data_IF_391400696701
#
_entry.id   IF_391400696701
#
_cell.length_a   1.000
_cell.length_b   1.000
_cell.length_c   1.000
_cell.angle_alpha   90.00
_cell.angle_beta   90.00
_cell.angle_gamma   90.00
#
_symmetry.space_group_name_H-M   'P 1'
#
loop_
_entity.id
_entity.type
_entity.pdbx_description
1 polymer ?
#
# COMPACT_ATOMS: atom_id res chain seq x y z
N UNK A 1 0.62 11.31 9.38
CA UNK A 1 0.53 12.41 10.59
C UNK A 1 -0.05 13.63 9.45
N UNK A 2 -0.76 14.07 10.15
CA UNK A 2 -1.78 14.86 8.76
C UNK A 2 -1.41 15.86 8.91
N UNK A 3 -1.19 17.18 7.72
CA UNK A 3 -1.54 18.24 7.54
C UNK A 3 -2.17 19.15 7.33
N UNK A 4 -2.35 20.21 7.82
CA UNK A 4 -1.43 20.97 9.02
C UNK A 4 -1.75 20.82 10.13
N UNK A 5 -2.43 19.66 10.77
CA UNK A 5 -3.03 19.86 12.16
C UNK A 5 -1.64 18.68 12.95
N UNK A 6 -1.29 17.93 12.37
CA UNK A 6 -0.46 17.15 12.85
C UNK A 6 -0.82 15.66 13.79
N UNK A 7 -1.95 15.44 13.31
CA UNK A 7 -2.42 14.42 13.63
C UNK A 7 -2.19 13.15 13.17
N UNK A 8 -2.05 12.42 14.26
CA UNK A 8 -1.70 10.96 13.78
C UNK A 8 -2.59 9.61 13.74
N UNK A 9 -2.66 9.13 12.61
CA UNK A 9 -4.09 8.31 12.55
C UNK A 9 -3.99 6.43 13.03
N UNK A 10 -5.14 6.85 13.83
CA UNK A 10 -5.25 5.60 14.54
C UNK A 10 -5.23 4.23 13.20
N UNK A 11 -3.62 3.82 12.92
CA UNK A 11 -3.44 2.62 11.67
C UNK A 11 -4.51 1.66 11.52
N UNK A 12 -4.34 1.45 13.24
CA UNK A 12 -5.19 -0.18 13.69
C UNK A 12 -6.45 -0.27 13.03
N UNK A 13 -6.86 0.56 13.72
CA UNK A 13 -8.36 0.63 14.06
C UNK A 13 -8.51 1.16 12.68
N UNK A 14 -8.63 1.80 11.68
CA UNK A 14 -8.80 2.13 10.43
C UNK A 14 -8.33 1.37 9.42
N UNK A 15 -7.67 0.31 9.46
CA UNK A 15 -7.06 -0.97 8.75
C UNK A 15 -8.57 -1.94 9.32
N UNK A 16 -8.51 -2.19 10.30
CA UNK A 16 -9.56 -3.13 10.84
C UNK A 16 -10.77 -3.08 10.43
N UNK A 17 -11.30 -1.79 10.06
CA UNK A 17 -12.58 -1.51 9.19
C UNK A 17 -12.50 -1.39 7.46
N UNK A 18 -11.59 -1.22 6.90
CA UNK A 18 -11.14 -1.16 5.68
C UNK A 18 -10.74 -2.22 5.46
N UNK A 19 -10.51 -3.64 6.58
CA UNK A 19 -10.32 -5.14 6.00
C UNK A 19 -11.69 -6.02 6.02
N UNK A 20 -12.53 -5.11 7.14
CA UNK A 20 -13.47 -5.59 7.11
C UNK A 20 -14.32 -5.74 6.24
N UNK A 21 -14.53 -3.94 5.41
CA UNK A 21 -15.08 -3.63 3.87
C UNK A 21 -14.86 -4.66 2.72
N UNK A 22 -13.53 -5.46 3.36
CA UNK A 22 -12.62 -5.66 1.94
C UNK A 22 -12.20 -4.82 1.00
N UNK A 23 -11.29 -3.94 1.62
CA UNK A 23 -10.55 -3.06 0.86
C UNK A 23 -8.89 -2.91 1.61
N UNK A 24 -7.79 -2.99 0.87
CA UNK A 24 -6.50 -2.36 1.20
C UNK A 24 -6.21 -1.41 2.59
N UNK A 25 -5.99 -1.11 3.31
CA UNK A 25 -5.40 0.38 3.77
C UNK A 25 -4.08 0.98 2.67
N UNK A 26 -4.01 1.55 2.56
CA UNK A 26 -2.76 2.75 1.88
C UNK A 26 -2.39 4.19 2.97
N UNK A 27 -0.72 4.08 3.47
CA UNK A 27 -0.61 4.89 4.20
C UNK A 27 0.41 5.38 3.46
N UNK A 28 0.00 7.06 3.40
CA UNK A 28 1.42 8.39 2.82
C UNK A 28 2.15 7.83 4.19
N UNK A 29 3.54 7.50 4.14
CA UNK A 29 4.35 7.64 5.46
C UNK A 29 5.49 8.57 5.19
N UNK A 30 5.14 9.80 4.26
CA UNK A 30 6.62 10.57 3.80
C UNK A 30 6.90 11.27 5.18
N UNK A 31 6.03 11.83 5.58
CA UNK A 31 6.38 12.74 6.74
C UNK A 31 7.34 11.93 8.35
N UNK A 32 6.51 11.06 8.78
CA UNK A 32 7.08 10.06 9.66
C UNK A 32 8.27 9.19 9.48
N UNK A 33 8.57 9.12 7.84
CA UNK A 33 9.78 8.18 7.48
C UNK A 33 9.26 6.66 7.67
N UNK A 34 9.83 5.30 7.40
CA UNK A 34 10.00 4.41 7.89
C UNK A 34 11.14 4.58 9.18
N UNK A 35 11.46 5.16 9.15
CA UNK A 35 12.32 5.43 10.45
C UNK A 35 11.66 5.49 11.84
N UNK A 36 10.61 5.81 11.64
CA UNK A 36 9.97 6.31 12.88
C UNK A 36 9.04 5.58 13.14
N UNK A 37 8.05 4.95 11.85
CA UNK A 37 6.64 4.10 11.83
C UNK A 37 6.89 3.27 10.79
N UNK A 38 6.59 2.53 10.81
CA UNK A 38 6.00 1.21 9.77
C UNK A 38 4.94 1.13 9.85
N UNK A 39 4.30 1.92 8.76
CA UNK A 39 2.34 1.38 8.68
C UNK A 39 2.07 -0.16 8.74
N UNK A 40 2.78 -0.78 8.12
CA UNK A 40 2.56 -2.24 7.92
C UNK A 40 2.17 -2.86 8.91
N UNK A 41 3.14 -2.74 10.00
CA UNK A 41 3.37 -3.38 11.03
C UNK A 41 1.76 -2.98 12.28
N UNK A 42 1.26 -1.62 11.78
CA UNK A 42 0.08 -1.74 12.21
C UNK A 42 -1.27 -1.74 11.25
N UNK A 43 -0.63 -2.87 10.27
CA UNK A 43 -2.13 -2.91 9.74
C UNK A 43 -2.80 -1.96 8.17
N UNK A 44 -1.74 -1.50 8.24
CA UNK A 44 -1.60 -1.33 6.64
C UNK A 44 -1.47 -1.80 5.58
N UNK A 45 -1.66 -1.85 4.38
CA UNK A 45 -1.20 -3.02 3.48
C UNK A 45 -0.54 -2.42 2.45
N UNK A 46 -0.49 -1.07 2.09
CA UNK A 46 0.57 -0.30 1.37
C UNK A 46 0.93 0.81 1.56
N UNK A 47 2.41 1.49 1.17
CA UNK A 47 2.61 2.56 2.19
C UNK A 47 3.56 2.65 0.90
N UNK A 48 3.25 4.33 1.11
CA UNK A 48 3.76 5.10 -0.11
C UNK A 48 4.27 6.53 0.65
N UNK A 49 5.58 6.95 -0.32
CA UNK A 49 6.48 8.08 0.10
C UNK A 49 6.41 8.77 -1.09
N UNK A 50 6.46 10.14 -1.20
CA UNK A 50 7.25 11.08 -1.49
C UNK A 50 8.61 11.08 -1.19
N UNK A 51 9.65 10.10 -1.97
CA UNK A 51 11.30 10.02 -2.03
C UNK A 51 11.73 11.38 -2.19
N UNK A 52 11.00 12.05 -2.91
CA UNK A 52 11.63 13.57 -3.26
C UNK A 52 12.15 14.28 -1.45
N UNK A 53 11.27 14.21 -0.43
CA UNK A 53 10.93 14.72 0.73
C UNK A 53 12.20 13.90 2.03
N UNK A 54 12.27 13.29 2.54
CA UNK A 54 12.99 13.14 3.91
C UNK A 54 13.78 11.91 3.26
N UNK A 55 13.29 10.88 2.40
CA UNK A 55 14.20 9.91 2.10
C UNK A 55 15.42 10.14 1.47
N UNK A 56 14.81 11.35 0.08
CA UNK A 56 15.91 12.41 -0.71
C UNK A 56 16.65 13.24 -0.07
N UNK A 57 16.57 13.56 1.17
CA UNK A 57 16.67 14.29 2.05
C UNK A 57 17.69 16.17 1.96
N UNK A 58 17.44 15.97 0.34
CA UNK A 58 18.51 16.72 -0.22
C UNK A 58 17.49 18.03 -1.37
N UNK A 59 16.82 17.37 -1.28
CA UNK A 59 15.70 18.75 -2.62
C UNK A 59 16.06 18.65 -3.88
N UNK A 60 17.10 17.99 -4.09
CA UNK A 60 17.33 17.93 -5.52
C UNK A 60 17.30 16.99 -6.61
N UNK A 61 15.84 15.92 -6.30
CA UNK A 61 16.02 14.87 -7.21
C UNK A 61 14.03 14.55 -6.56
N UNK A 62 13.62 14.50 -7.40
CA UNK A 62 11.57 13.70 -7.26
C UNK A 62 11.77 12.68 -7.59
N UNK A 63 11.13 12.00 -6.17
CA UNK A 63 10.87 10.55 -6.80
C UNK A 63 9.94 10.27 -5.77
N UNK A 64 9.06 9.27 -6.37
CA UNK A 64 8.27 8.55 -5.30
C UNK A 64 8.75 7.00 -5.18
N UNK A 65 7.56 6.15 -4.05
CA UNK A 65 7.90 4.94 -3.70
C UNK A 65 6.77 4.63 -3.59
N UNK A 66 6.20 3.29 -4.05
CA UNK A 66 5.32 2.40 -3.65
C UNK A 66 5.92 1.00 -2.69
N UNK A 67 5.26 0.83 -1.82
CA UNK A 67 5.74 -0.40 -0.52
C UNK A 67 4.56 -1.29 -0.48
N UNK A 68 4.97 -2.42 -1.37
CA UNK A 68 3.72 -3.74 -0.83
C UNK A 68 4.01 -4.16 0.68
N UNK A 69 3.28 -4.45 1.53
CA UNK A 69 3.41 -5.60 2.49
C UNK A 69 3.46 -6.73 2.45
N UNK A 70 2.34 -6.86 1.16
CA UNK A 70 2.47 -8.66 0.76
C UNK A 70 0.84 -8.91 2.26
N UNK A 71 0.30 -8.07 2.51
CA UNK A 71 -0.84 -8.66 3.58
C UNK A 71 -1.64 -8.83 3.64
N UNK A 72 -2.81 -8.07 2.33
CA UNK A 72 -4.01 -8.02 2.19
C UNK A 72 -3.91 -9.12 1.35
N UNK A 73 -5.37 -9.66 1.54
CA UNK A 73 -5.86 -10.99 0.41
C UNK A 73 -7.23 -10.33 -0.85
N UNK A 74 -6.33 -10.11 -1.80
CA UNK A 74 -7.27 -9.40 -2.37
C UNK A 74 -7.51 -10.98 -3.25
N UNK A 75 -6.98 -12.47 -3.02
CA UNK A 75 -8.16 -13.33 -3.88
C UNK A 75 -9.26 -13.36 -3.52
N UNK A 76 -9.37 -12.70 -1.70
CA UNK A 76 -10.97 -13.33 -1.11
C UNK A 76 -11.81 -12.58 -2.07
N UNK A 77 -11.59 -10.78 -2.61
CA UNK A 77 -12.82 -10.04 -3.12
C UNK A 77 -11.95 -10.12 -4.56
N UNK A 78 -12.58 -11.10 -5.37
CA UNK A 78 -12.22 -11.11 -6.77
C UNK A 78 -13.04 -10.14 -7.92
N UNK A 79 -14.12 -10.08 -7.10
CA UNK A 79 -15.70 -9.41 -7.83
C UNK A 79 -14.90 -8.00 -7.62
N UNK A 80 -14.54 -7.44 -6.57
CA UNK A 80 -13.61 -6.30 -6.30
C UNK A 80 -12.42 -5.71 -7.00
N UNK A 81 -11.39 -6.73 -6.91
CA UNK A 81 -10.30 -6.60 -7.61
C UNK A 81 -9.66 -7.74 -9.21
N UNK A 82 -11.00 -7.31 -9.84
CA UNK A 82 -10.96 -8.26 -11.62
C UNK A 82 -9.72 -8.24 -11.95
N UNK A 83 -8.95 -7.37 -12.05
CA UNK A 83 -7.25 -7.40 -12.82
C UNK A 83 -6.39 -8.06 -11.86
N UNK A 84 -6.38 -8.76 -10.45
CA UNK A 84 -6.39 -10.04 -10.35
C UNK A 84 -6.00 -11.22 -10.85
N UNK A 85 -7.21 -11.03 -10.89
CA UNK A 85 -7.78 -12.24 -11.26
C UNK A 85 -8.11 -12.89 -12.69
N UNK A 86 -8.64 -12.25 -13.51
CA UNK A 86 -8.89 -12.28 -15.01
C UNK A 86 -7.57 -12.16 -15.62
N UNK A 87 -7.11 -12.74 -16.86
CA UNK A 87 -6.52 -13.29 -17.74
C UNK A 87 -5.92 -11.43 -18.25
N UNK A 88 -5.06 -11.30 -17.44
CA UNK A 88 -4.04 -10.00 -18.51
C UNK A 88 -3.72 -9.58 -19.83
N UNK A 89 -4.47 -9.55 -20.67
CA UNK A 89 -3.71 -9.77 -22.21
C UNK A 89 -3.02 -8.95 -22.57
N UNK A 90 -2.17 -7.89 -21.80
CA UNK A 90 -0.73 -7.23 -21.92
C UNK A 90 0.22 -8.34 -21.79
N UNK A 91 -0.06 -9.53 -20.28
CA UNK A 91 1.10 -10.47 -19.92
C UNK A 91 0.80 -11.53 -20.59
N UNK A 92 0.38 -11.53 -21.49
CA UNK A 92 0.68 -13.44 -22.14
C UNK A 92 -1.10 -13.87 -21.22
N UNK A 93 -1.94 -13.25 -20.96
CA UNK A 93 -2.84 -13.99 -19.94
C UNK A 93 -2.72 -14.23 -18.73
N UNK A 94 -1.82 -14.09 -18.24
CA UNK A 94 -1.33 -13.77 -17.00
C UNK A 94 -2.57 -13.49 -16.07
N UNK A 95 -2.83 -14.20 -14.98
CA UNK A 95 -3.58 -14.06 -14.05
C UNK A 95 -3.05 -14.19 -12.26
N UNK A 96 -3.00 -12.50 -11.90
CA UNK A 96 -1.56 -12.29 -11.42
C UNK A 96 -1.67 -12.39 -10.07
N UNK A 97 -2.70 -12.69 -9.19
CA UNK A 97 -3.30 -13.56 -7.96
C UNK A 97 -2.88 -15.23 -8.03
N UNK A 98 -3.72 -15.83 -9.16
CA UNK A 98 -3.18 -17.47 -8.99
C UNK A 98 -1.94 -17.41 -9.16
N UNK A 99 -1.07 -16.53 -9.85
CA UNK A 99 0.37 -16.96 -10.06
C UNK A 99 1.34 -16.57 -8.83
N UNK A 100 1.13 -15.31 -8.15
CA UNK A 100 2.22 -14.40 -7.50
C UNK A 100 1.50 -14.27 -6.29
N UNK A 101 0.31 -14.48 -5.58
CA UNK A 101 -0.40 -14.38 -4.60
C UNK A 101 -0.06 -12.92 -3.98
N UNK A 102 0.63 -13.32 -2.61
CA UNK A 102 0.75 -11.92 -2.24
C UNK A 102 2.27 -10.68 -2.87
N UNK A 103 2.34 -11.44 -3.79
CA UNK A 103 3.36 -10.45 -4.73
C UNK A 103 2.86 -10.33 -5.65
N UNK A 104 1.61 -10.32 -5.94
CA UNK A 104 0.85 -9.92 -7.22
C UNK A 104 0.54 -8.33 -7.28
N UNK A 105 0.55 -7.55 -6.51
CA UNK A 105 0.72 -6.26 -6.20
C UNK A 105 2.20 -5.57 -6.56
N UNK A 106 3.02 -5.90 -6.13
CA UNK A 106 4.08 -5.63 -6.32
C UNK A 106 5.06 -5.17 -7.59
#
# INVERSE_FOLDING_TARGET
>A
LGNPRGDVLDIRAVADVAHAAGVPLIVDNTVPTPFLLRPIEHGADIVIHSATKFLGGHGTTIGGVVVDGGTFDFGAHAERFPDFHEPDPSYHGLRYWPALGPGAFA
#
